data_IF_509049660868
#
_entry.id   IF_509049660868
#
_cell.length_a   1.000
_cell.length_b   1.000
_cell.length_c   1.000
_cell.angle_alpha   90.00
_cell.angle_beta   90.00
_cell.angle_gamma   90.00
#
_symmetry.space_group_name_H-M   'P 1'
#
loop_
_entity.id
_entity.type
_entity.pdbx_description
1 polymer ?
#
# COMPACT_ATOMS: atom_id res chain seq x y z
N UNK A 1 5.21 -1.79 8.38
CA UNK A 1 6.39 -2.06 8.42
C UNK A 1 6.65 -0.93 6.80
N UNK A 2 8.01 -0.40 6.72
CA UNK A 2 8.35 0.35 5.85
C UNK A 2 8.22 0.28 4.46
N UNK A 3 7.39 0.98 3.21
CA UNK A 3 7.63 0.64 2.22
C UNK A 3 9.53 0.66 1.98
N UNK A 4 10.08 1.21 2.35
CA UNK A 4 11.60 1.16 1.92
C UNK A 4 12.69 0.09 2.42
N UNK A 5 12.17 -1.06 2.92
CA UNK A 5 13.22 -2.32 3.45
C UNK A 5 13.75 -3.11 2.53
N UNK A 6 14.12 -2.43 1.43
CA UNK A 6 15.18 -3.58 0.60
C UNK A 6 14.12 -4.64 -0.38
N UNK A 7 12.68 -4.84 0.16
CA UNK A 7 12.15 -5.86 -0.21
C UNK A 7 11.61 -5.60 -1.61
N UNK A 8 11.23 -4.74 -2.06
CA UNK A 8 10.72 -3.62 -3.41
C UNK A 8 11.52 -2.59 -3.83
N UNK A 9 11.39 -2.14 -5.02
CA UNK A 9 11.92 -1.10 -5.64
C UNK A 9 11.79 0.30 -4.66
N UNK A 10 12.46 1.31 -5.02
CA UNK A 10 11.83 2.42 -4.47
C UNK A 10 10.84 3.03 -4.57
N UNK A 11 9.67 3.31 -3.69
CA UNK A 11 8.41 3.93 -4.05
C UNK A 11 8.66 5.45 -3.81
N UNK A 12 7.57 6.18 -3.84
CA UNK A 12 7.35 7.75 -3.14
C UNK A 12 5.81 7.33 -3.23
N UNK A 13 5.27 7.76 -2.26
CA UNK A 13 3.91 8.12 -1.64
C UNK A 13 3.63 8.66 -0.46
N UNK A 14 2.48 9.17 0.02
CA UNK A 14 1.75 10.01 1.04
C UNK A 14 0.83 8.93 1.66
N UNK A 15 1.02 8.93 3.24
CA UNK A 15 -0.43 8.85 3.72
C UNK A 15 -0.93 9.69 3.89
N UNK A 16 -2.82 9.24 4.41
CA UNK A 16 -3.84 10.35 4.96
C UNK A 16 -4.18 9.51 6.08
N UNK A 17 -5.35 10.55 6.81
CA UNK A 17 -6.54 9.64 7.41
C UNK A 17 -7.20 10.96 7.06
N UNK A 18 -8.04 9.96 6.74
CA UNK A 18 -9.90 11.52 6.33
C UNK A 18 -10.97 10.52 7.75
N UNK A 19 -11.27 12.06 8.01
CA UNK A 19 -12.19 12.13 9.08
C UNK A 19 -14.03 11.93 9.07
N UNK A 20 -14.79 11.41 9.77
CA UNK A 20 -16.06 11.72 9.23
C UNK A 20 -16.30 11.82 10.81
N UNK A 21 -17.50 12.69 10.51
CA UNK A 21 -18.05 13.28 11.78
C UNK A 21 -19.21 11.74 12.98
N UNK A 22 -18.51 11.42 13.85
CA UNK A 22 -19.33 10.42 14.11
C UNK A 22 -18.85 8.60 13.81
N UNK A 23 -17.81 9.17 12.70
CA UNK A 23 -17.06 7.40 12.68
C UNK A 23 -15.32 7.30 13.30
N UNK A 24 -15.33 6.03 13.12
CA UNK A 24 -13.96 6.28 13.02
C UNK A 24 -13.14 6.59 11.85
N UNK A 25 -11.78 6.60 12.32
CA UNK A 25 -10.78 7.09 11.01
C UNK A 25 -10.92 6.60 9.82
N UNK A 26 -10.80 6.79 8.71
CA UNK A 26 -10.60 6.36 7.40
C UNK A 26 -8.63 6.33 7.16
N UNK A 27 -8.09 4.60 6.98
CA UNK A 27 -6.75 4.97 6.34
C UNK A 27 -6.57 4.90 5.09
N UNK A 28 -5.68 6.36 4.90
CA UNK A 28 -5.42 6.59 3.53
C UNK A 28 -3.82 6.00 3.36
N UNK A 29 -3.19 5.89 2.09
CA UNK A 29 -2.16 5.72 0.81
C UNK A 29 -2.51 6.26 -0.54
N UNK A 30 -1.77 6.90 -1.16
CA UNK A 30 -1.60 7.45 -2.58
C UNK A 30 0.31 7.02 -2.83
N UNK A 31 0.43 6.57 -3.88
CA UNK A 31 2.32 6.59 -4.25
C UNK A 31 2.28 5.67 -5.61
N UNK A 32 3.49 5.35 -5.89
CA UNK A 32 3.85 4.91 -7.29
C UNK A 32 5.87 4.13 -7.46
N UNK A 33 5.73 3.69 -8.01
CA UNK A 33 7.24 2.75 -8.04
C UNK A 33 7.19 2.51 -9.00
N UNK A 34 8.27 2.09 -9.58
CA UNK A 34 9.55 2.41 -8.70
C UNK A 34 10.13 4.42 -9.40
N UNK A 35 10.75 4.71 -7.86
CA UNK A 35 10.48 6.13 -8.29
C UNK A 35 10.94 6.58 -9.06
N UNK A 36 11.94 6.39 -9.98
CA UNK A 36 12.73 6.64 -10.84
C UNK A 36 12.83 6.68 -12.06
N UNK A 37 11.62 5.01 -12.16
CA UNK A 37 11.01 4.90 -13.63
C UNK A 37 9.67 4.49 -13.15
N UNK A 38 8.76 5.38 -12.86
CA UNK A 38 7.48 4.70 -12.31
C UNK A 38 6.78 3.55 -13.47
N UNK A 39 6.11 2.26 -12.87
CA UNK A 39 5.34 1.44 -13.50
C UNK A 39 3.73 1.27 -13.15
N UNK A 40 4.24 1.74 -11.95
CA UNK A 40 2.16 1.52 -11.13
C UNK A 40 1.89 2.35 -9.65
N UNK A 41 1.26 2.84 -10.03
CA UNK A 41 0.63 3.47 -8.53
C UNK A 41 -0.56 3.25 -8.32
N UNK A 42 -0.29 3.13 -7.09
CA UNK A 42 -1.57 2.26 -5.89
C UNK A 42 -2.09 3.37 -4.67
N UNK A 43 -3.55 3.36 -4.93
CA UNK A 43 -3.97 3.92 -4.05
C UNK A 43 -5.03 2.81 -3.33
N UNK A 44 -4.61 3.36 -1.74
CA UNK A 44 -5.45 2.26 -0.52
C UNK A 44 -6.36 3.36 -0.04
N UNK A 45 -7.60 2.73 0.58
CA UNK A 45 -8.67 3.11 1.21
C UNK A 45 -8.88 2.39 2.24
N UNK A 46 -8.35 2.27 3.21
CA UNK A 46 -9.31 1.35 4.55
C UNK A 46 -10.33 2.18 5.59
N UNK A 47 -11.42 1.78 4.74
CA UNK A 47 -12.99 2.70 5.97
C UNK A 47 -12.84 2.02 7.62
N UNK A 48 -12.95 2.62 8.18
CA UNK A 48 -12.35 2.71 9.88
C UNK A 48 -10.68 1.66 10.34
N UNK A 49 -10.16 1.91 9.32
CA UNK A 49 -8.47 1.63 9.51
C UNK A 49 -8.14 2.52 10.59
N UNK A 50 -8.36 3.63 10.77
CA UNK A 50 -7.42 4.50 11.56
C UNK A 50 -6.44 5.29 10.54
N UNK A 51 -5.26 5.43 10.54
CA UNK A 51 -3.94 6.28 10.44
C UNK A 51 -3.65 5.47 8.99
N UNK A 52 -3.45 6.30 7.82
CA UNK A 52 -2.80 5.29 7.02
C UNK A 52 -1.42 4.69 7.20
N UNK A 53 -0.21 5.35 7.94
CA UNK A 53 0.47 4.50 8.18
C UNK A 53 0.48 3.23 8.61
N UNK A 54 -0.64 2.68 9.64
CA UNK A 54 -0.70 2.00 10.42
C UNK A 54 -1.69 0.81 9.42
N UNK A 55 -2.52 1.12 8.34
CA UNK A 55 -3.15 0.14 8.29
C UNK A 55 -3.08 0.13 6.38
N UNK A 56 -2.64 1.55 6.20
CA UNK A 56 -3.01 1.13 4.26
C UNK A 56 -1.48 1.19 3.59
N UNK A 57 -0.15 1.54 4.58
CA UNK A 57 0.74 1.47 4.11
C UNK A 57 1.18 -0.10 3.91
N UNK A 58 1.10 -1.26 5.26
CA UNK A 58 1.21 -2.60 5.08
C UNK A 58 0.40 -2.93 3.76
N UNK A 59 -0.86 -2.82 3.55
CA UNK A 59 -0.85 -3.21 2.39
C UNK A 59 -0.60 -2.68 1.34
N UNK A 60 -0.58 -1.63 0.62
CA UNK A 60 0.45 -1.77 -0.22
C UNK A 60 1.91 -1.86 -0.86
N UNK A 61 2.55 -1.97 0.22
CA UNK A 61 3.37 -2.98 0.30
C UNK A 61 3.27 -4.06 0.15
N UNK A 62 2.23 -5.16 0.05
CA UNK A 62 2.27 -6.24 -0.67
C UNK A 62 1.91 -5.59 -1.94
N UNK A 63 1.20 -5.26 -2.06
CA UNK A 63 0.58 -4.80 -3.16
C UNK A 63 2.16 -4.91 -4.23
N UNK A 64 2.87 -3.92 -3.95
CA UNK A 64 3.89 -3.56 -4.62
C UNK A 64 5.11 -4.59 -4.24
N UNK A 65 5.00 -5.56 -3.80
CA UNK A 65 5.58 -7.29 -3.36
C UNK A 65 4.83 -7.81 -4.58
N UNK A 66 3.81 -8.42 -4.77
CA UNK A 66 3.48 -8.77 -5.56
C UNK A 66 3.63 -8.14 -7.16
N UNK A 67 3.38 -7.36 -7.57
CA UNK A 67 3.47 -6.44 -8.40
C UNK A 67 5.49 -6.83 -8.69
N UNK A 68 6.17 -6.34 -7.99
CA UNK A 68 7.43 -6.48 -8.65
C UNK A 68 8.64 -8.12 -8.21
N UNK A 69 7.84 -8.71 -7.23
CA UNK A 69 8.12 -9.85 -6.60
C UNK A 69 7.59 -11.43 -6.61
N UNK A 70 6.53 -11.59 -7.03
CA UNK A 70 5.88 -12.55 -6.96
C UNK A 70 6.09 -13.69 -8.47
N UNK A 71 7.28 -15.03 -8.08
CA UNK A 71 6.60 -16.23 -9.14
C UNK A 71 5.31 -16.60 -8.48
N UNK A 72 4.96 -16.43 -9.71
CA UNK A 72 3.30 -16.72 -10.17
C UNK A 72 3.26 -18.50 -9.16
N UNK A 73 3.09 -18.81 -8.05
CA UNK A 73 2.35 -19.90 -7.32
C UNK A 73 0.95 -19.58 -7.89
N UNK A 74 0.68 -21.25 -8.95
CA UNK A 74 -0.40 -21.18 -9.42
C UNK A 74 -1.59 -21.55 -7.89
N UNK A 75 -2.31 -20.63 -8.34
CA UNK A 75 -3.62 -21.01 -7.08
C UNK A 75 -3.77 -22.24 -6.80
N UNK A 76 -3.58 -22.40 -5.14
CA UNK A 76 -4.16 -23.77 -4.58
C UNK A 76 -5.52 -24.37 -5.23
N UNK A 77 -5.94 -25.33 -5.77
CA UNK A 77 -7.49 -25.93 -6.29
C UNK A 77 -8.52 -25.49 -4.75
N UNK A 78 -8.87 -25.06 -5.23
CA UNK A 78 -10.10 -25.26 -4.05
C UNK A 78 -10.68 -26.37 -3.90
#
# INVERSE_FOLDING_TARGET
KSLNDGSIPLTGGKTGTAEVLGQPDNALYVGFGPANDPQIAVAVVVENGGYGAVSAVPIAHEVYKAYFGAPKTPAKPQ
#
